data_IF_131571458836
#
_entry.id   IF_131571458836
#
_cell.length_a   1.000
_cell.length_b   1.000
_cell.length_c   1.000
_cell.angle_alpha   90.00
_cell.angle_beta   90.00
_cell.angle_gamma   90.00
#
_symmetry.space_group_name_H-M   'P 1'
#
loop_
_entity.id
_entity.type
_entity.pdbx_description
1 polymer ?
#
# COMPACT_ATOMS: atom_id res chain seq x y z
N UNK A 1 29.96 54.60 -7.18
CA UNK A 1 29.46 53.38 -7.78
C UNK A 1 29.16 52.94 -6.41
N UNK A 2 27.37 52.73 -6.35
CA UNK A 2 26.59 51.78 -6.64
C UNK A 2 27.13 50.54 -5.84
N UNK A 3 25.84 50.17 -5.22
CA UNK A 3 24.95 48.98 -4.92
C UNK A 3 25.70 47.88 -5.00
N UNK A 4 24.71 47.11 -3.86
CA UNK A 4 23.51 46.38 -3.66
C UNK A 4 23.29 46.02 -2.18
N UNK A 5 22.56 46.12 -1.50
CA UNK A 5 22.08 45.45 -0.57
C UNK A 5 21.20 43.88 -0.81
N UNK A 6 21.55 43.29 -0.39
CA UNK A 6 20.57 42.00 -0.50
C UNK A 6 20.54 41.27 0.71
N UNK A 7 19.47 42.21 1.31
CA UNK A 7 19.04 41.24 2.69
C UNK A 7 17.56 40.70 1.68
N UNK A 8 16.86 39.49 2.65
CA UNK A 8 15.57 39.07 2.01
C UNK A 8 16.11 37.79 1.36
N UNK A 9 15.63 36.56 1.19
CA UNK A 9 14.41 35.90 1.85
C UNK A 9 14.37 35.01 2.64
N UNK A 10 14.32 35.21 3.67
CA UNK A 10 14.31 34.23 4.86
C UNK A 10 13.10 33.17 4.30
N UNK A 11 12.87 32.02 4.02
CA UNK A 11 11.77 31.07 3.38
C UNK A 11 11.24 31.05 4.71
N UNK A 12 9.95 31.80 5.26
CA UNK A 12 9.37 31.34 6.57
C UNK A 12 8.59 30.04 6.07
N UNK A 13 7.51 29.03 7.05
CA UNK A 13 7.74 28.20 7.42
C UNK A 13 6.69 27.53 6.15
N UNK A 14 7.00 26.13 5.40
CA UNK A 14 5.85 25.12 5.04
C UNK A 14 4.71 25.29 6.10
N UNK A 15 3.54 25.38 5.65
CA UNK A 15 1.91 25.63 6.38
C UNK A 15 2.02 24.64 7.26
N UNK A 16 1.55 24.75 8.37
CA UNK A 16 0.55 23.63 9.28
C UNK A 16 -0.75 23.94 8.78
N UNK A 17 -0.86 23.02 8.02
CA UNK A 17 -2.24 22.40 7.45
C UNK A 17 -2.90 21.95 8.77
N UNK A 18 -3.52 22.99 9.47
CA UNK A 18 -4.87 22.40 10.42
C UNK A 18 -5.68 21.78 9.81
N UNK A 19 -5.01 20.03 9.52
CA UNK A 19 -6.44 19.25 8.88
C UNK A 19 -7.66 18.98 9.83
N UNK A 20 -8.80 19.79 9.18
CA UNK A 20 -10.10 19.01 9.62
C UNK A 20 -10.07 17.66 9.47
N UNK A 21 -10.56 16.82 11.21
CA UNK A 21 -10.36 15.59 11.03
C UNK A 21 -11.35 15.11 9.75
N UNK A 22 -12.53 15.80 9.20
CA UNK A 22 -13.59 14.79 8.26
C UNK A 22 -13.56 15.06 6.74
N UNK A 23 -12.21 15.39 6.12
CA UNK A 23 -11.85 14.92 4.83
C UNK A 23 -10.33 14.36 4.82
N UNK A 24 -10.21 13.18 4.37
CA UNK A 24 -9.70 12.34 4.26
C UNK A 24 -8.68 13.11 3.08
N UNK A 25 -7.26 13.47 3.49
CA UNK A 25 -6.69 13.75 2.60
C UNK A 25 -5.44 12.67 1.79
N UNK A 26 -6.62 11.62 0.73
CA UNK A 26 -5.66 10.65 -0.03
C UNK A 26 -4.51 11.38 -0.64
N UNK A 27 -4.30 12.59 -1.12
CA UNK A 27 -3.18 12.99 -1.86
C UNK A 27 -1.99 12.86 -1.03
N UNK A 28 -2.33 13.59 -0.06
CA UNK A 28 -1.34 13.21 1.26
C UNK A 28 -0.57 12.25 2.11
N UNK A 29 -1.94 11.01 1.88
CA UNK A 29 -1.67 9.86 2.77
C UNK A 29 -0.60 9.04 1.38
N UNK A 30 -1.18 8.75 0.15
CA UNK A 30 -0.02 8.70 -1.44
C UNK A 30 1.45 9.09 -1.63
N UNK A 31 1.32 10.29 -1.12
CA UNK A 31 2.52 11.25 -1.72
C UNK A 31 2.87 10.80 -0.61
N UNK A 32 3.33 10.65 0.83
CA UNK A 32 4.06 10.55 2.20
C UNK A 32 4.33 8.44 1.79
N UNK A 33 3.70 8.10 1.31
CA UNK A 33 3.56 6.59 0.93
C UNK A 33 5.06 6.66 0.22
N UNK A 34 4.94 6.93 -0.96
CA UNK A 34 5.52 6.70 -1.87
C UNK A 34 6.94 7.53 -1.74
N UNK A 35 7.04 8.77 -0.81
CA UNK A 35 8.21 9.44 -0.31
C UNK A 35 8.50 10.83 -1.54
N UNK A 36 7.20 11.39 -2.44
CA UNK A 36 6.74 11.63 -3.30
C UNK A 36 6.50 13.62 -2.15
N UNK A 37 6.68 14.72 -3.04
CA UNK A 37 6.07 16.29 -2.40
C UNK A 37 4.14 16.15 -2.55
N UNK A 38 3.48 16.45 -1.68
CA UNK A 38 2.31 16.32 -1.97
C UNK A 38 1.76 17.36 -3.50
N UNK A 39 2.70 18.15 -3.31
CA UNK A 39 2.45 19.33 -4.62
C UNK A 39 2.53 18.71 -5.99
N UNK A 40 3.40 17.87 -6.28
CA UNK A 40 3.29 16.52 -7.12
C UNK A 40 2.64 15.60 -7.16
N UNK A 41 2.01 15.91 -6.71
CA UNK A 41 0.69 14.11 -6.58
C UNK A 41 -0.72 14.68 -6.54
N UNK A 42 -1.45 14.68 -7.28
CA UNK A 42 -2.76 14.78 -7.94
C UNK A 42 -3.64 13.99 -7.73
N UNK A 43 -5.11 14.26 -7.50
CA UNK A 43 -6.13 13.02 -7.56
C UNK A 43 -6.08 12.22 -8.69
N UNK A 44 -5.98 12.59 -9.90
CA UNK A 44 -5.95 11.99 -11.41
C UNK A 44 -4.56 11.60 -11.59
N UNK A 45 -2.94 11.65 -10.61
CA UNK A 45 -2.21 10.75 -10.81
C UNK A 45 -2.30 9.42 -10.78
N UNK A 46 -1.60 8.60 -11.60
CA UNK A 46 -1.50 7.32 -11.70
C UNK A 46 -0.89 6.36 -10.40
N UNK A 47 -1.29 5.56 -9.95
CA UNK A 47 -0.61 4.82 -8.73
C UNK A 47 0.49 4.26 -9.15
N UNK A 48 -0.02 3.51 -10.15
CA UNK A 48 1.66 2.94 -10.80
C UNK A 48 2.69 3.81 -11.36
N UNK A 49 2.13 5.27 -11.36
CA UNK A 49 3.53 5.73 -12.26
C UNK A 49 3.94 6.43 -11.06
N UNK A 50 3.22 6.47 -9.95
CA UNK A 50 4.13 7.01 -8.37
C UNK A 50 4.19 5.58 -7.53
N UNK A 51 4.76 4.62 -8.81
CA UNK A 51 5.56 3.59 -7.88
C UNK A 51 4.80 2.50 -6.47
N UNK A 52 3.42 3.12 -6.63
CA UNK A 52 2.54 2.11 -5.98
C UNK A 52 2.21 0.74 -6.34
N UNK A 53 2.53 -0.47 -5.69
CA UNK A 53 2.54 -1.94 -5.44
C UNK A 53 1.67 -2.11 -4.66
N UNK A 54 1.66 -3.77 -4.84
CA UNK A 54 0.58 -4.82 -4.47
C UNK A 54 0.99 -4.35 -2.24
N UNK A 55 2.26 -4.27 -2.28
CA UNK A 55 2.67 -4.27 -0.74
C UNK A 55 2.33 -3.13 -0.31
N UNK A 56 2.71 -1.80 -1.27
CA UNK A 56 2.14 -0.44 -1.05
C UNK A 56 0.70 -0.40 -0.58
N UNK A 57 0.01 -1.00 -1.27
CA UNK A 57 -1.43 -1.38 -0.61
C UNK A 57 -1.82 -1.93 0.18
N UNK A 58 -1.06 -3.03 0.98
CA UNK A 58 -1.35 -3.28 2.29
C UNK A 58 -1.39 -2.28 3.08
N UNK A 59 0.00 -1.75 2.64
CA UNK A 59 0.54 -0.15 4.04
C UNK A 59 -0.77 0.66 4.35
N UNK A 60 -1.44 1.32 2.86
CA UNK A 60 -2.16 2.10 2.53
C UNK A 60 -3.42 1.58 3.57
N UNK A 61 -3.84 0.18 2.99
CA UNK A 61 -4.91 0.05 3.75
C UNK A 61 -5.16 -0.26 5.22
N UNK A 62 -3.68 -0.33 5.87
CA UNK A 62 -3.85 -0.75 7.16
C UNK A 62 -3.81 0.84 7.38
N UNK A 63 -3.12 2.16 7.12
CA UNK A 63 -3.53 3.28 7.40
C UNK A 63 -4.36 4.03 7.30
N UNK A 64 -5.56 3.35 6.57
CA UNK A 64 -7.11 3.68 6.26
C UNK A 64 -8.04 3.46 7.32
N UNK A 65 -7.83 2.45 7.80
CA UNK A 65 -8.31 1.21 9.04
C UNK A 65 -7.76 1.96 10.51
N UNK A 66 -6.50 2.82 10.07
CA UNK A 66 -6.37 3.58 11.63
C UNK A 66 -6.58 4.70 11.71
N UNK A 67 -7.33 5.00 10.68
CA UNK A 67 -7.73 6.66 10.67
C UNK A 67 -9.29 6.56 11.38
N UNK A 68 -9.20 8.15 12.38
CA UNK A 68 -10.62 7.85 12.89
C UNK A 68 -11.82 7.62 11.54
N UNK A 69 -12.56 6.31 12.09
CA UNK A 69 -13.67 5.87 11.37
C UNK A 69 -13.67 4.79 10.49
N UNK A 70 -12.51 4.64 10.82
CA UNK A 70 -12.22 2.72 10.29
C UNK A 70 -12.64 2.25 9.05
N UNK A 71 -11.96 2.90 8.19
CA UNK A 71 -11.82 2.38 6.38
C UNK A 71 -11.44 0.91 6.42
N UNK A 72 -12.46 0.44 5.72
CA UNK A 72 -11.75 -0.91 5.75
C UNK A 72 -12.16 -1.24 3.96
N UNK A 73 -10.46 -1.24 3.50
CA UNK A 73 -10.35 -1.42 1.94
C UNK A 73 -9.59 -2.65 1.65
N UNK A 74 -9.35 -3.68 1.17
CA UNK A 74 -8.50 -4.70 1.02
C UNK A 74 -7.74 -4.70 -0.09
N UNK A 75 -6.05 -5.11 -0.02
CA UNK A 75 -5.26 -4.69 -1.44
C UNK A 75 -5.99 -5.20 -2.69
N UNK A 76 -7.12 -5.98 -2.62
CA UNK A 76 -8.05 -6.43 -4.10
C UNK A 76 -8.22 -5.30 -4.61
N UNK A 77 -9.40 -4.29 -3.54
CA UNK A 77 -9.95 -3.39 -3.93
C UNK A 77 -8.98 -2.22 -4.21
N UNK A 78 -7.89 -2.03 -4.16
CA UNK A 78 -7.12 -1.05 -4.27
C UNK A 78 -6.05 -1.38 -5.30
N UNK A 79 -6.74 -2.54 -5.76
CA UNK A 79 -5.75 -2.87 -7.08
C UNK A 79 -6.63 -2.92 -7.97
N UNK A 80 -7.97 -2.66 -7.98
CA UNK A 80 -8.91 -2.30 -9.22
C UNK A 80 -9.50 -0.45 -9.12
N UNK A 81 -8.30 0.23 -8.42
CA UNK A 81 -7.66 1.65 -8.82
C UNK A 81 -6.50 2.08 -9.52
N UNK A 82 -6.83 3.21 -10.58
CA UNK A 82 -5.85 3.50 -11.44
C UNK A 82 -5.44 4.49 -10.62
N UNK A 83 -6.22 5.49 -10.07
CA UNK A 83 -6.17 6.99 -9.85
C UNK A 83 -6.13 7.19 -8.24
N UNK A 84 -5.05 7.95 -7.44
CA UNK A 84 -6.00 8.64 -6.44
C UNK A 84 -7.59 8.88 -5.98
N UNK A 85 -7.73 9.38 -7.00
CA UNK A 85 -9.08 9.63 -7.12
C UNK A 85 -10.06 8.66 -7.30
N UNK A 86 -9.92 7.38 -7.46
CA UNK A 86 -10.64 6.24 -7.62
C UNK A 86 -10.54 5.63 -6.31
N UNK A 87 -9.58 5.89 -5.75
CA UNK A 87 -9.82 5.56 -4.19
C UNK A 87 -10.66 6.16 -3.39
N UNK A 88 -10.33 7.53 -3.71
CA UNK A 88 -11.55 8.47 -2.72
C UNK A 88 -12.55 7.86 -3.21
N UNK A 89 -13.27 8.27 -4.53
CA UNK A 89 -14.76 7.58 -4.74
C UNK A 89 -14.79 6.20 -4.18
N UNK A 90 -14.03 5.42 -4.12
CA UNK A 90 -14.47 4.04 -2.99
C UNK A 90 -14.50 4.03 -1.94
N UNK A 91 -14.01 4.92 -1.17
CA UNK A 91 -13.99 5.51 0.08
C UNK A 91 -15.75 6.09 0.32
N UNK A 92 -16.08 7.02 -0.89
CA UNK A 92 -17.16 8.14 -0.71
C UNK A 92 -18.35 6.30 -0.70
N UNK A 93 -18.09 5.43 -1.56
CA UNK A 93 -19.13 4.78 -2.20
C UNK A 93 -18.69 3.33 -0.85
N UNK A 94 -18.77 3.76 -0.30
CA UNK A 94 -18.40 2.70 1.48
C UNK A 94 -18.12 2.80 2.58
N UNK A 95 -19.31 3.71 3.15
CA UNK A 95 -18.82 4.59 4.52
C UNK A 95 -19.43 3.30 5.60
N UNK A 96 -17.78 2.81 6.05
CA UNK A 96 -17.19 2.16 7.07
C UNK A 96 -18.35 1.04 7.46
N UNK A 97 -18.01 0.21 7.16
CA UNK A 97 -18.90 -1.30 7.72
C UNK A 97 -17.06 -1.77 8.08
N UNK A 98 -16.94 -2.20 9.62
CA UNK A 98 -15.68 -2.73 10.39
C UNK A 98 -15.51 -3.76 9.69
N UNK A 99 -14.96 -4.08 8.72
CA UNK A 99 -14.31 -5.43 8.14
C UNK A 99 -13.63 -6.34 8.76
N UNK A 100 -13.90 -7.27 9.71
CA UNK A 100 -13.18 -8.07 10.73
C UNK A 100 -12.44 -8.92 9.63
N UNK A 101 -11.11 -8.86 10.19
CA UNK A 101 -9.97 -9.58 9.87
C UNK A 101 -9.83 -10.37 8.89
N UNK A 102 -10.20 -10.69 7.18
CA UNK A 102 -10.02 -11.87 6.44
C UNK A 102 -8.47 -12.04 6.41
N UNK A 103 -8.00 -12.57 7.60
CA UNK A 103 -6.89 -13.38 7.04
C UNK A 103 -5.50 -12.87 6.13
N UNK A 104 -4.57 -12.50 7.01
CA UNK A 104 -3.34 -12.82 6.88
C UNK A 104 -3.59 -14.55 7.49
N UNK A 105 -3.42 -15.49 6.87
CA UNK A 105 -2.86 -16.83 7.26
C UNK A 105 -1.20 -16.55 6.29
N UNK A 106 -0.97 -15.70 6.58
CA UNK A 106 0.56 -15.89 6.31
C UNK A 106 1.36 -17.29 6.90
N UNK A 107 1.32 -18.37 5.96
CA UNK A 107 1.42 -19.46 6.55
C UNK A 107 3.26 -19.75 6.06
N UNK A 108 3.62 -18.87 6.97
CA UNK A 108 5.24 -19.36 6.82
C UNK A 108 5.78 -20.99 7.61
N UNK A 109 5.48 -21.92 6.80
CA UNK A 109 5.59 -23.23 7.37
C UNK A 109 7.35 -22.92 6.94
N UNK A 110 7.84 -23.21 7.83
CA UNK A 110 9.12 -23.40 7.87
C UNK A 110 9.90 -24.48 7.21
N UNK A 111 8.64 -25.51 6.48
CA UNK A 111 9.73 -27.27 5.98
C UNK A 111 8.96 -27.08 4.16
N UNK A 112 10.27 -26.68 3.90
CA UNK A 112 10.30 -27.66 2.19
C UNK A 112 11.45 -26.87 1.73
N UNK A 113 12.84 -26.48 2.34
CA UNK A 113 14.19 -26.46 1.90
C UNK A 113 15.11 -27.89 1.64
N UNK A 114 15.12 -28.30 0.78
CA UNK A 114 15.60 -29.89 0.49
C UNK A 114 15.15 -31.32 0.60
N UNK A 115 14.47 -31.51 -0.80
CA UNK A 115 14.61 -33.15 -0.60
C UNK A 115 13.88 -33.21 -2.28
N UNK A 116 15.37 -32.76 -3.00
CA UNK A 116 15.51 -33.18 -4.36
C UNK A 116 16.71 -33.78 -4.18
N UNK A 117 16.26 -35.42 -3.80
CA UNK A 117 17.32 -36.80 -3.99
C UNK A 117 16.61 -37.46 -4.76
N UNK A 118 17.06 -37.96 -6.13
CA UNK A 118 16.32 -38.88 -7.14
C UNK A 118 16.48 -39.86 -6.37
N UNK A 119 15.40 -41.04 -6.33
CA UNK A 119 14.82 -42.82 -6.63
C UNK A 119 14.60 -42.66 -8.03
N UNK A 120 15.53 -43.06 -8.68
CA UNK A 120 15.76 -43.71 -9.91
C UNK A 120 15.83 -45.24 -9.95
N UNK A 121 14.30 -45.35 -10.41
CA UNK A 121 14.25 -46.96 -11.23
C UNK A 121 14.22 -48.10 -10.68
N UNK A 122 13.30 -48.59 -10.80
CA UNK A 122 13.17 -50.51 -11.75
C UNK A 122 13.55 -51.36 -10.39
N UNK A 123 12.32 -52.18 -10.36
CA UNK A 123 12.26 -54.18 -11.13
C UNK A 123 13.14 -54.64 -10.42
N UNK A 124 12.26 -55.41 -9.64
CA UNK A 124 12.30 -57.14 -9.44
C UNK A 124 11.74 -57.57 -8.30
N UNK A 125 10.96 -58.80 -8.41
CA UNK A 125 10.23 -59.63 -7.81
C UNK A 125 9.09 -59.73 -7.25
N UNK A 126 8.07 -60.37 -7.61
CA UNK A 126 7.40 -60.89 -6.92
C UNK A 126 7.70 -62.61 -7.01
N UNK A 127 6.97 -63.82 -6.31
CA UNK A 127 5.91 -63.95 -5.14
C UNK A 127 6.71 -65.13 -4.56
N UNK A 128 6.44 -65.84 -3.40
CA UNK A 128 5.77 -67.15 -3.61
C UNK A 128 5.46 -66.98 -2.08
N UNK A 129 4.51 -67.30 -0.81
CA UNK A 129 4.64 -68.51 -0.21
C UNK A 129 3.13 -68.84 0.35
N UNK A 130 3.67 -70.42 0.48
CA UNK A 130 2.40 -71.19 0.99
C UNK A 130 2.14 -71.35 1.81
#
# INVERSE_FOLDING_TARGET
GSERGSDSAISTPASVSTVDASSIDMVQIVAELCGARAEAVSPDSELRALGVDSLMFLELADRLQDLDGGIALSSNDLADCQTIGDIERLIVKRPGTPAYQSGISTQISPQAVHARSEAVRLSAQQPATQ
#
